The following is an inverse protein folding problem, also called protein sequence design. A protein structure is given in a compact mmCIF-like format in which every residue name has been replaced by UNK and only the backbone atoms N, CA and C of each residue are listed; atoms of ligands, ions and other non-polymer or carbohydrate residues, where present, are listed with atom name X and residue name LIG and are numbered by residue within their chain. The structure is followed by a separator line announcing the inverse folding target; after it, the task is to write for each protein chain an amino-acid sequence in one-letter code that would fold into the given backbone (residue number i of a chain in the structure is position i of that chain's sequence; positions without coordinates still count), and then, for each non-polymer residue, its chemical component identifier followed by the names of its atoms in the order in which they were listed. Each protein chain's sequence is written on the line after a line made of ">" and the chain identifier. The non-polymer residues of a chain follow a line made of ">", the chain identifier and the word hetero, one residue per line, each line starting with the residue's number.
data_IF_096881372995
#
_entry.id   IF_096881372995
#
_cell.length_a   1.000
_cell.length_b   1.000
_cell.length_c   1.000
_cell.angle_alpha   90.00
_cell.angle_beta   90.00
_cell.angle_gamma   90.00
#
_symmetry.space_group_name_H-M   'P 1'
#
loop_
_entity.id
_entity.type
_entity.pdbx_description
1 polymer ?
#
# COMPACT_ATOMS: atom_id res chain seq x y z
N UNK A 1 52.95 -3.99 54.17
CA UNK A 1 52.62 -3.06 53.08
C UNK A 1 51.34 -3.97 52.79
N UNK A 2 50.03 -3.40 52.92
CA UNK A 2 48.51 -3.17 53.26
C UNK A 2 48.02 -3.89 51.78
N UNK A 3 47.00 -5.20 52.21
CA UNK A 3 46.40 -6.33 50.83
C UNK A 3 45.16 -4.62 50.64
N UNK A 4 44.79 -3.98 50.23
CA UNK A 4 43.60 -3.77 49.13
C UNK A 4 42.41 -4.97 49.54
N UNK A 5 41.39 -5.18 50.16
CA UNK A 5 40.13 -5.78 49.46
C UNK A 5 39.62 -5.55 48.09
N UNK A 6 39.27 -6.50 47.19
CA UNK A 6 38.88 -6.53 45.76
C UNK A 6 37.45 -5.71 45.95
N UNK A 7 36.77 -4.64 45.46
CA UNK A 7 35.66 -4.36 45.81
C UNK A 7 34.85 -5.70 44.41
N UNK A 8 33.80 -6.01 45.43
CA UNK A 8 32.76 -6.97 44.53
C UNK A 8 31.69 -6.24 43.84
N UNK A 9 32.00 -5.64 42.49
CA UNK A 9 31.12 -5.34 41.75
C UNK A 9 30.52 -5.92 41.17
N UNK A 10 29.42 -6.68 41.65
CA UNK A 10 28.48 -7.41 40.86
C UNK A 10 27.19 -6.75 39.94
N UNK A 11 27.08 -6.64 38.93
CA UNK A 11 26.31 -6.15 38.00
C UNK A 11 24.68 -5.74 38.86
N UNK A 12 24.34 -4.22 39.40
CA UNK A 12 22.87 -4.14 39.85
C UNK A 12 21.86 -4.61 38.53
N UNK A 13 21.16 -5.60 39.24
CA UNK A 13 19.31 -6.04 38.96
C UNK A 13 18.63 -4.90 39.39
N UNK A 14 18.25 -3.73 38.57
CA UNK A 14 17.27 -3.17 38.41
C UNK A 14 15.80 -3.64 37.93
N UNK A 15 14.64 -4.13 38.81
CA UNK A 15 13.42 -4.74 38.08
C UNK A 15 12.96 -3.70 38.08
N UNK A 16 12.07 -2.91 36.92
CA UNK A 16 10.93 -1.78 36.64
C UNK A 16 9.93 -2.55 36.48
N UNK A 17 8.92 -2.35 36.87
CA UNK A 17 7.41 -2.97 36.56
C UNK A 17 7.08 -1.74 35.86
N UNK A 18 6.61 -2.15 34.61
CA UNK A 18 6.27 -0.97 33.52
C UNK A 18 5.00 -1.46 33.86
N UNK A 19 3.88 -0.50 33.65
CA UNK A 19 2.53 -0.35 33.14
C UNK A 19 2.45 -0.59 32.04
N UNK A 20 2.00 -1.80 31.74
CA UNK A 20 1.05 -2.10 30.53
C UNK A 20 -0.05 -1.96 30.61
N UNK A 21 -0.66 -1.23 29.79
CA UNK A 21 -1.80 -1.20 29.19
C UNK A 21 -2.23 -1.94 27.72
N UNK A 22 -3.16 -3.12 27.36
CA UNK A 22 -3.58 -3.24 26.56
C UNK A 22 -4.76 -2.65 25.79
N UNK A 23 -3.81 -1.92 24.53
CA UNK A 23 -4.95 -1.77 23.94
C UNK A 23 -5.89 -2.23 22.85
N UNK A 24 -6.97 -3.04 22.94
CA UNK A 24 -7.80 -3.33 21.79
C UNK A 24 -7.60 -2.86 20.53
N UNK A 25 -7.45 -3.48 19.49
CA UNK A 25 -7.49 -3.21 17.77
C UNK A 25 -9.00 -3.00 17.88
N UNK A 26 -9.46 -1.86 16.74
CA UNK A 26 -10.78 -1.45 16.64
C UNK A 26 -11.08 -2.61 15.75
N UNK A 27 -10.41 -3.24 14.83
CA UNK A 27 -10.96 -4.45 13.57
C UNK A 27 -9.89 -5.46 13.98
N UNK A 28 -10.42 -6.45 14.46
CA UNK A 28 -10.14 -7.99 14.66
C UNK A 28 -10.33 -8.95 13.98
N UNK A 29 -9.23 -9.55 13.66
CA UNK A 29 -9.36 -11.28 13.37
C UNK A 29 -10.61 -11.70 12.74
N UNK A 30 -11.18 -11.90 14.39
CA UNK A 30 -12.49 -12.50 14.85
C UNK A 30 -13.47 -11.45 13.65
N UNK A 31 -13.45 -10.31 13.91
CA UNK A 31 -14.42 -9.36 13.13
C UNK A 31 -14.23 -9.32 11.35
N UNK A 32 -13.53 -9.88 10.79
CA UNK A 32 -13.08 -9.75 9.65
C UNK A 32 -13.50 -11.20 8.99
N UNK A 33 -12.81 -12.49 9.87
CA UNK A 33 -13.93 -13.52 9.53
C UNK A 33 -15.43 -13.81 9.43
N UNK A 34 -15.63 -12.86 10.29
CA UNK A 34 -17.25 -12.72 10.11
C UNK A 34 -18.15 -12.13 8.84
N UNK A 35 -17.36 -11.11 8.05
CA UNK A 35 -17.46 -10.88 6.77
C UNK A 35 -16.87 -11.59 5.49
N UNK A 36 -16.60 -12.72 5.89
CA UNK A 36 -15.93 -13.48 5.21
C UNK A 36 -14.65 -13.01 4.23
N UNK A 37 -13.74 -12.17 5.49
CA UNK A 37 -12.31 -12.85 5.08
C UNK A 37 -11.67 -13.91 6.01
N UNK A 38 -11.18 -14.49 4.97
CA UNK A 38 -10.24 -15.57 5.57
C UNK A 38 -8.91 -15.46 5.83
N UNK A 39 -8.49 -14.72 4.87
CA UNK A 39 -6.77 -14.80 5.31
C UNK A 39 -6.22 -13.77 4.04
N UNK A 40 -5.35 -12.93 4.11
CA UNK A 40 -4.48 -12.03 3.43
C UNK A 40 -4.17 -12.93 2.29
N UNK A 41 -4.14 -12.43 0.80
CA UNK A 41 -3.95 -13.45 -0.16
C UNK A 41 -2.66 -12.66 -0.87
N UNK A 42 -2.13 -11.50 -0.87
CA UNK A 42 -0.60 -10.59 -1.30
C UNK A 42 -0.35 -9.75 -0.74
N UNK A 43 0.50 -9.30 -0.78
CA UNK A 43 1.11 -7.80 -0.27
C UNK A 43 2.42 -7.07 -1.12
N UNK A 44 1.96 -5.87 -1.20
CA UNK A 44 3.58 -5.06 -1.85
C UNK A 44 3.18 -4.04 -1.13
N UNK A 45 4.90 -3.49 -0.89
CA UNK A 45 5.01 -2.44 -0.55
C UNK A 45 6.63 -1.35 -1.11
N UNK A 46 5.89 -0.12 -0.96
CA UNK A 46 6.82 1.24 -1.74
C UNK A 46 7.12 2.14 -0.63
N UNK A 47 8.43 2.36 -0.58
CA UNK A 47 8.48 3.49 0.43
C UNK A 47 8.33 4.83 -0.11
N UNK A 48 7.94 5.89 0.65
CA UNK A 48 7.84 7.04 0.52
C UNK A 48 8.56 8.26 1.46
N UNK A 49 9.21 7.45 2.55
CA UNK A 49 9.61 8.15 3.36
C UNK A 49 10.97 9.43 3.74
N UNK A 50 11.93 9.24 2.06
CA UNK A 50 12.57 10.01 1.55
C UNK A 50 11.85 11.52 0.93
N UNK A 51 10.71 12.02 0.78
CA UNK A 51 9.65 12.72 -0.25
C UNK A 51 9.38 13.72 0.49
N UNK A 52 9.35 14.91 -0.39
CA UNK A 52 8.58 16.32 0.55
C UNK A 52 7.33 16.15 1.05
N UNK A 53 6.66 17.09 1.96
CA UNK A 53 5.58 16.84 2.36
C UNK A 53 4.59 16.70 1.74
N UNK A 54 4.16 17.74 0.58
CA UNK A 54 2.97 17.37 -0.34
C UNK A 54 2.96 15.77 -0.85
N UNK A 55 3.89 15.98 -1.03
CA UNK A 55 4.09 13.87 -2.08
C UNK A 55 3.61 12.90 -1.07
N UNK A 56 4.55 12.97 0.46
CA UNK A 56 4.07 12.27 1.85
C UNK A 56 2.28 12.48 1.81
N UNK A 57 1.98 13.79 2.18
CA UNK A 57 0.72 13.71 2.20
C UNK A 57 -0.21 13.06 1.08
N UNK A 58 -0.21 13.57 0.30
CA UNK A 58 -0.46 13.19 -1.35
C UNK A 58 -0.80 11.38 -1.40
N UNK A 59 -0.08 10.60 -1.13
CA UNK A 59 0.59 9.12 -1.05
C UNK A 59 -0.16 8.62 0.06
N UNK A 60 -0.61 9.55 1.41
CA UNK A 60 -1.38 9.15 2.83
C UNK A 60 -3.19 9.17 2.18
N UNK A 61 -3.06 10.66 1.70
CA UNK A 61 -4.63 11.00 1.45
C UNK A 61 -5.42 9.92 0.03
N UNK A 62 -4.49 9.33 -0.21
CA UNK A 62 -4.90 8.37 -1.77
C UNK A 62 -4.68 6.55 -1.13
N UNK A 63 -3.48 6.20 -0.05
CA UNK A 63 -4.30 5.24 0.80
C UNK A 63 -5.08 4.90 1.86
N UNK A 64 -5.54 6.36 2.27
CA UNK A 64 -6.37 6.51 3.58
C UNK A 64 -7.71 6.43 2.45
N UNK A 65 -7.79 6.76 1.45
CA UNK A 65 -9.00 6.62 0.77
C UNK A 65 -9.51 5.15 -0.15
N UNK A 66 -8.37 4.26 0.05
CA UNK A 66 -8.53 3.01 -0.23
C UNK A 66 -8.62 1.79 0.36
N UNK A 67 -8.25 2.25 1.43
CA UNK A 67 -7.83 1.66 3.11
C UNK A 67 -9.63 1.45 2.97
N UNK A 68 -9.89 0.01 3.67
CA UNK A 68 -11.28 -0.58 4.20
C UNK A 68 -11.86 -0.67 2.77
N UNK A 69 -11.80 -0.66 1.40
CA UNK A 69 -12.26 -1.14 0.06
C UNK A 69 -12.88 -2.28 0.61
N UNK A 70 -14.05 -3.01 0.00
CA UNK A 70 -14.47 -4.10 0.19
C UNK A 70 -14.67 -4.38 -1.19
N UNK A 71 -14.07 -5.32 -1.86
CA UNK A 71 -14.53 -5.95 -3.07
C UNK A 71 -15.01 -7.07 -3.40
N UNK A 72 -16.38 -7.72 -3.78
CA UNK A 72 -17.45 -8.84 -3.91
C UNK A 72 -17.06 -9.71 -4.90
N UNK A 73 -16.97 -10.96 -5.16
CA UNK A 73 -17.04 -11.79 -5.91
C UNK A 73 -17.42 -10.95 -7.53
N UNK A 74 -17.56 -10.97 -8.41
CA UNK A 74 -17.76 -10.34 -9.68
C UNK A 74 -17.62 -9.05 -9.87
N UNK A 75 -17.35 -8.48 -8.78
CA UNK A 75 -16.60 -6.40 -9.01
C UNK A 75 -15.86 -6.34 -9.78
N UNK A 76 -15.58 -4.94 -10.13
CA UNK A 76 -14.78 -4.56 -10.36
C UNK A 76 -14.42 -3.13 -9.57
N UNK A 77 -13.35 -3.12 -9.38
CA UNK A 77 -12.35 -1.79 -8.58
C UNK A 77 -12.12 -1.08 -9.45
N UNK A 78 -12.10 0.25 -9.34
CA UNK A 78 -11.61 1.32 -10.14
C UNK A 78 -10.72 2.31 -9.02
N UNK A 79 -10.22 2.39 -9.58
CA UNK A 79 -8.64 3.62 -9.12
C UNK A 79 -8.84 4.96 -8.98
N UNK A 80 -9.79 5.10 -10.17
CA UNK A 80 -10.06 7.03 -10.40
C UNK A 80 -11.06 7.09 -9.66
N UNK A 81 -11.71 6.13 -9.07
CA UNK A 81 -12.96 6.50 -7.97
C UNK A 81 -12.29 6.76 -6.61
N UNK A 82 -11.50 5.75 -6.07
CA UNK A 82 -10.47 6.59 -5.09
C UNK A 82 -9.50 7.72 -5.35
N UNK A 83 -9.18 8.03 -6.28
CA UNK A 83 -8.41 9.35 -6.33
C UNK A 83 -9.62 10.14 -6.55
N UNK A 84 -10.95 10.05 -6.69
CA UNK A 84 -11.75 11.40 -6.60
C UNK A 84 -12.26 11.38 -5.02
N UNK A 85 -12.47 10.83 -4.94
CA UNK A 85 -12.58 10.49 -2.88
C UNK A 85 -11.87 10.91 -2.33
N UNK A 86 -10.09 10.60 -2.44
CA UNK A 86 -9.01 11.17 -1.77
C UNK A 86 -9.16 12.43 -2.18
N UNK A 87 -9.31 12.93 -3.63
CA UNK A 87 -9.29 14.35 -3.39
C UNK A 87 -10.40 15.19 -2.83
N UNK A 88 -11.93 14.78 -3.04
CA UNK A 88 -12.93 15.35 -2.05
C UNK A 88 -12.61 15.48 -0.55
N UNK A 89 -12.04 14.27 0.17
CA UNK A 89 -12.41 13.75 1.71
C UNK A 89 -11.13 14.48 2.02
N UNK A 90 -9.70 14.59 1.74
CA UNK A 90 -8.48 14.85 2.31
C UNK A 90 -7.73 16.14 1.38
N UNK A 91 -8.07 16.46 0.21
CA UNK A 91 -7.56 17.47 -0.74
C UNK A 91 -6.16 16.78 -1.67
N UNK A 92 -5.44 17.16 -2.65
CA UNK A 92 -3.77 17.25 -3.23
C UNK A 92 -3.53 18.47 -2.61
N UNK A 93 -2.21 18.43 -2.50
CA UNK A 93 -1.14 19.06 -2.34
C UNK A 93 -0.25 19.22 -3.67
N UNK A 94 0.34 20.32 -3.47
CA UNK A 94 1.94 20.71 -4.19
C UNK A 94 2.60 19.54 -4.23
N UNK A 95 3.38 18.75 -5.30
CA UNK A 95 3.95 17.84 -5.12
C UNK A 95 5.01 17.80 -6.74
N UNK A 96 5.99 17.52 -7.38
CA UNK A 96 6.75 17.44 -8.58
C UNK A 96 5.85 16.30 -9.00
N UNK A 97 5.27 16.51 -9.98
CA UNK A 97 4.31 15.69 -11.01
C UNK A 97 4.72 15.47 -12.70
N UNK A 98 5.06 14.06 -13.24
CA UNK A 98 5.38 13.90 -14.32
C UNK A 98 4.72 14.43 -15.36
N UNK A 99 5.24 15.34 -15.95
CA UNK A 99 4.18 15.91 -17.47
C UNK A 99 5.08 16.27 -18.53
N UNK A 100 4.64 15.24 -19.88
CA UNK A 100 5.99 15.14 -20.71
C UNK A 100 7.37 15.10 -20.75
N UNK A 101 7.36 14.38 -19.47
CA UNK A 101 8.37 13.25 -19.26
C UNK A 101 9.30 14.07 -18.61
N UNK A 102 9.55 15.57 -17.87
CA UNK A 102 9.46 16.06 -16.75
C UNK A 102 9.06 16.49 -15.76
N UNK A 103 9.84 16.78 -14.77
CA UNK A 103 9.40 16.69 -13.62
C UNK A 103 8.98 18.17 -13.38
N UNK A 104 7.60 19.03 -12.94
CA UNK A 104 7.34 19.97 -13.09
C UNK A 104 6.05 20.51 -11.41
N UNK A 105 6.87 21.26 -11.11
CA UNK A 105 5.49 21.59 -9.84
C UNK A 105 3.99 21.55 -10.01
N UNK A 106 3.27 20.68 -9.36
CA UNK A 106 1.75 20.32 -9.95
C UNK A 106 0.92 20.02 -8.07
N UNK A 107 -0.10 19.61 -8.72
CA UNK A 107 -1.05 18.77 -7.82
C UNK A 107 -1.37 17.16 -7.94
N UNK A 108 -1.24 16.64 -6.60
CA UNK A 108 -1.35 15.44 -6.75
C UNK A 108 0.07 14.62 -7.10
N UNK A 109 1.29 15.24 -7.07
CA UNK A 109 2.61 14.62 -6.88
C UNK A 109 2.54 12.93 -6.51
N UNK A 110 2.79 12.23 -6.68
CA UNK A 110 2.43 10.77 -5.83
C UNK A 110 2.10 9.65 -5.83
N UNK A 111 0.61 10.24 -6.28
CA UNK A 111 -0.75 9.19 -6.79
C UNK A 111 -0.42 7.94 -7.13
N UNK A 112 0.46 7.77 -8.21
CA UNK A 112 0.14 6.87 -9.32
C UNK A 112 1.35 5.98 -8.80
N UNK A 113 1.97 5.77 -7.40
CA UNK A 113 3.14 5.56 -6.64
C UNK A 113 1.83 4.77 -6.09
N UNK A 114 0.70 4.94 -5.71
CA UNK A 114 0.39 4.15 -4.82
C UNK A 114 -0.73 2.90 -6.00
N UNK A 115 -0.94 3.68 -6.48
CA UNK A 115 -1.46 3.01 -8.16
C UNK A 115 -0.53 1.42 -8.45
N UNK A 116 1.01 1.91 -8.76
CA UNK A 116 1.92 0.91 -9.16
C UNK A 116 1.79 0.12 -7.54
N UNK A 117 1.86 0.31 -6.59
CA UNK A 117 1.49 -0.17 -5.47
C UNK A 117 0.71 -1.50 -5.13
N UNK A 118 -0.70 -0.75 -5.58
CA UNK A 118 -1.79 -2.09 -5.68
C UNK A 118 -1.62 -2.91 -6.70
N UNK A 119 -1.08 -2.63 -8.36
CA UNK A 119 -0.92 -3.43 -9.18
C UNK A 119 -0.17 -4.55 -8.91
N UNK A 120 1.03 -3.89 -8.30
CA UNK A 120 1.73 -5.27 -8.21
C UNK A 120 1.56 -6.14 -7.15
N UNK A 121 0.44 -5.35 -5.54
CA UNK A 121 0.05 -6.25 -5.11
C UNK A 121 -1.13 -7.15 -5.78
N UNK A 122 -1.71 -6.61 -6.66
CA UNK A 122 -2.93 -7.49 -7.34
C UNK A 122 -2.39 -8.97 -8.18
N UNK A 123 -0.72 -8.37 -8.93
CA UNK A 123 -0.52 -9.10 -9.59
C UNK A 123 0.45 -10.68 -9.04
N UNK A 124 0.23 -10.46 -7.67
CA UNK A 124 1.47 -11.40 -6.96
C UNK A 124 -0.08 -11.96 -6.25
N UNK A 125 -1.89 -11.73 -6.19
CA UNK A 125 -2.99 -12.35 -6.02
C UNK A 125 -3.19 -13.64 -6.41
N UNK A 126 -4.13 -14.25 -6.06
CA UNK A 126 -4.65 -15.12 -6.42
C UNK A 126 -6.21 -14.92 -6.34
N UNK A 127 -7.16 -15.10 -7.38
CA UNK A 127 -8.48 -14.87 -7.51
C UNK A 127 -8.73 -13.60 -7.93
N UNK A 128 -7.73 -12.35 -8.08
CA UNK A 128 -8.41 -11.57 -8.53
C UNK A 128 -7.37 -11.03 -10.46
N UNK A 129 -8.68 -10.78 -11.40
CA UNK A 129 -7.85 -10.03 -12.89
C UNK A 129 -7.93 -8.81 -13.03
N UNK A 130 -7.00 -8.74 -13.60
CA UNK A 130 -6.71 -7.04 -14.01
C UNK A 130 -7.61 -7.17 -15.36
N UNK A 131 -8.25 -6.12 -15.55
CA UNK A 131 -8.66 -5.99 -16.67
C UNK A 131 -8.88 -4.94 -17.62
N UNK A 132 -7.78 -3.79 -16.58
CA UNK A 132 -7.43 -2.99 -17.46
C UNK A 132 -6.44 -1.92 -16.88
N UNK A 133 -5.37 -1.72 -17.48
CA UNK A 133 -4.00 -0.94 -17.31
C UNK A 133 -4.14 -0.06 -18.50
N UNK A 134 -3.44 1.53 -17.73
CA UNK A 134 -2.67 2.41 -18.35
C UNK A 134 -1.18 2.74 -17.92
N UNK A 135 -0.55 3.14 -19.07
CA UNK A 135 0.62 2.92 -18.65
C UNK A 135 0.80 4.97 -18.86
N UNK A 136 1.53 5.65 -18.23
CA UNK A 136 2.39 6.95 -18.59
C UNK A 136 3.01 6.46 -20.00
N UNK A 137 3.01 8.19 -20.53
CA UNK A 137 3.95 8.21 -21.65
C UNK A 137 5.45 8.13 -21.73
N UNK A 138 6.06 7.65 -20.25
CA UNK A 138 7.21 7.15 -19.98
C UNK A 138 7.18 6.03 -19.21
N UNK A 139 8.47 5.19 -19.33
CA UNK A 139 8.59 4.52 -18.71
C UNK A 139 9.37 4.47 -17.25
N UNK A 140 9.20 4.46 -15.79
CA UNK A 140 10.03 4.59 -14.98
C UNK A 140 10.31 2.83 -14.80
N UNK A 141 12.02 2.64 -14.47
CA UNK A 141 12.28 1.12 -14.37
C UNK A 141 11.59 0.67 -13.24
N UNK A 142 10.77 -0.28 -13.48
CA UNK A 142 9.98 -1.18 -12.54
C UNK A 142 11.14 -2.43 -12.71
N UNK A 143 11.11 -2.96 -11.33
CA UNK A 143 12.02 -4.04 -11.09
C UNK A 143 10.62 -5.06 -11.69
N UNK A 144 10.94 -5.36 -12.97
CA UNK A 144 10.39 -6.31 -13.86
C UNK A 144 10.53 -7.76 -13.36
N UNK A 145 9.07 -7.94 -12.00
CA UNK A 145 9.24 -9.32 -12.25
C UNK A 145 8.95 -9.58 -13.43
N UNK A 146 9.12 -10.45 -14.09
CA UNK A 146 9.67 -11.30 -15.60
C UNK A 146 8.38 -12.41 -16.00
N UNK A 147 7.20 -11.79 -15.72
CA UNK A 147 5.72 -12.17 -16.63
C UNK A 147 5.39 -11.79 -17.21
N UNK A 148 5.91 -11.67 -18.37
CA UNK A 148 5.37 -11.19 -20.02
C UNK A 148 3.96 -11.75 -19.65
N UNK A 149 2.82 -11.61 -19.68
CA UNK A 149 1.48 -11.52 -20.56
C UNK A 149 0.89 -10.35 -20.93
N UNK A 150 1.22 -9.67 -22.43
CA UNK A 150 0.13 -9.13 -22.83
C UNK A 150 -0.92 -9.59 -23.30
N UNK A 151 -2.24 -9.11 -22.66
CA UNK A 151 -3.25 -9.77 -22.84
C UNK A 151 -3.96 -9.43 -24.05
N UNK A 152 -3.89 -10.35 -25.23
CA UNK A 152 -4.51 -10.07 -26.46
C UNK A 152 -5.95 -10.53 -25.96
N UNK A 153 -7.41 -9.71 -25.90
CA UNK A 153 -8.64 -10.65 -25.71
C UNK A 153 -8.43 -11.98 -26.43
N UNK A 154 -9.12 -13.09 -26.36
CA UNK A 154 -9.66 -14.41 -26.41
C UNK A 154 -9.68 -15.17 -25.21
N UNK A 155 -11.10 -15.77 -24.66
CA UNK A 155 -10.85 -16.87 -23.66
C UNK A 155 -11.71 -17.12 -22.82
N UNK A 156 -12.84 -17.57 -22.93
CA UNK A 156 -14.16 -17.87 -21.64
C UNK A 156 -13.35 -18.92 -21.03
N UNK A 157 -13.78 -18.91 -19.78
CA UNK A 157 -14.00 -19.92 -18.55
C UNK A 157 -14.44 -19.32 -17.05
N UNK A 158 -15.35 -19.72 -16.43
CA UNK A 158 -15.76 -19.66 -15.47
C UNK A 158 -15.88 -18.52 -14.16
N UNK A 159 -17.07 -18.43 -13.40
CA UNK A 159 -17.99 -18.38 -12.81
C UNK A 159 -16.76 -17.46 -11.35
N UNK A 160 -16.76 -16.91 -10.56
CA UNK A 160 -16.07 -16.52 -9.57
C UNK A 160 -15.11 -15.50 -9.32
N UNK A 161 -14.27 -15.02 -10.15
CA UNK A 161 -13.47 -14.04 -10.02
C UNK A 161 -13.64 -12.57 -9.72
N UNK A 162 -13.35 -11.78 -8.62
CA UNK A 162 -13.42 -10.16 -8.74
C UNK A 162 -12.29 -9.63 -9.53
N UNK A 163 -12.17 -8.46 -10.26
CA UNK A 163 -11.77 -7.99 -11.16
C UNK A 163 -10.74 -6.38 -10.93
N UNK A 164 -10.01 -6.11 -11.57
CA UNK A 164 -9.85 -4.93 -11.29
C UNK A 164 -8.95 -3.79 -12.11
N UNK A 165 -9.58 -2.55 -12.44
CA UNK A 165 -9.18 -1.90 -13.31
C UNK A 165 -8.03 -0.86 -12.28
N UNK A 166 -6.73 -1.20 -12.63
CA UNK A 166 -5.55 -0.61 -12.37
C UNK A 166 -5.07 0.05 -12.91
N UNK A 167 -5.45 1.30 -12.81
CA UNK A 167 -4.92 2.94 -13.42
C UNK A 167 -3.44 3.17 -13.35
N UNK A 168 -2.58 2.53 -14.24
CA UNK A 168 -1.40 3.06 -13.94
C UNK A 168 -1.36 4.70 -14.39
N UNK A 169 -0.84 5.09 -13.40
CA UNK A 169 0.15 6.19 -14.26
C UNK A 169 1.45 5.96 -14.12
#
# INVERSE_FOLDING_TARGET
>A
MSKTPASAGGPLLIEFRLPVVQVKPEITTASLQAQGIARKIAEFSTSFAASGEGRIHNVKATADALDGTMLLPGETFDYGAVVAKARRDYGYRAAPVILKGKLVPGIGGGICQVSSTLYNAVLRASGLQIVERRNHSLPRELFAARHGRDFRGGGRLTSGFATTRVNGC
#
